data_IF_268439719757
#
_entry.id   IF_268439719757
#
_cell.length_a   1.000
_cell.length_b   1.000
_cell.length_c   1.000
_cell.angle_alpha   90.00
_cell.angle_beta   90.00
_cell.angle_gamma   90.00
#
_symmetry.space_group_name_H-M   'P 1'
#
loop_
_entity.id
_entity.type
_entity.pdbx_description
1 polymer ?
#
# COMPACT_ATOMS: atom_id res chain seq x y z
N UNK A 1 -3.96 -19.91 -23.10
CA UNK A 1 -2.72 -19.04 -22.98
C UNK A 1 -2.79 -17.61 -23.68
N UNK A 2 -2.59 -16.39 -23.38
CA UNK A 2 -2.84 -15.36 -24.37
C UNK A 2 -1.76 -14.73 -24.14
N UNK A 3 -1.14 -14.02 -25.23
CA UNK A 3 -0.19 -13.37 -25.11
C UNK A 3 -0.31 -11.41 -24.63
N UNK A 4 0.55 -10.91 -23.75
CA UNK A 4 0.38 -9.71 -23.36
C UNK A 4 1.70 -8.90 -23.36
N UNK A 5 1.57 -7.81 -22.82
CA UNK A 5 3.33 -7.24 -22.96
C UNK A 5 2.90 -6.27 -21.73
N UNK A 6 3.93 -6.02 -21.14
CA UNK A 6 4.35 -5.06 -20.10
C UNK A 6 4.03 -3.91 -20.57
N UNK A 7 2.85 -2.89 -19.66
CA UNK A 7 2.81 -1.64 -20.08
C UNK A 7 4.26 -0.30 -19.87
N UNK A 8 5.22 -0.93 -19.25
CA UNK A 8 6.47 -0.12 -19.27
C UNK A 8 7.93 -0.42 -20.23
N UNK A 9 7.78 -1.35 -20.02
CA UNK A 9 8.92 -1.75 -20.68
C UNK A 9 8.50 -2.84 -22.08
N UNK A 10 7.56 -2.66 -22.64
CA UNK A 10 6.84 -3.47 -23.83
C UNK A 10 7.08 -4.79 -24.18
N UNK A 11 8.10 -5.31 -22.62
CA UNK A 11 8.51 -7.40 -22.66
C UNK A 11 7.21 -7.69 -23.12
N UNK A 12 6.85 -9.31 -23.87
CA UNK A 12 5.84 -9.48 -24.36
C UNK A 12 5.96 -10.89 -23.32
N UNK A 13 5.18 -11.39 -23.16
CA UNK A 13 5.27 -12.64 -21.96
C UNK A 13 3.31 -13.57 -22.86
N UNK A 14 3.88 -15.06 -23.27
CA UNK A 14 2.54 -15.67 -23.04
C UNK A 14 2.42 -15.75 -21.08
N UNK A 15 0.86 -16.13 -21.00
CA UNK A 15 0.37 -15.62 -19.57
C UNK A 15 -1.24 -16.81 -19.53
N UNK A 16 -1.28 -17.25 -18.16
CA UNK A 16 -2.48 -17.92 -18.23
C UNK A 16 -3.52 -17.29 -17.53
N UNK A 17 -4.04 -16.48 -17.99
CA UNK A 17 -5.37 -15.70 -17.38
C UNK A 17 -6.98 -15.84 -17.56
N UNK A 18 -7.43 -16.16 -17.07
CA UNK A 18 -9.06 -16.52 -17.21
C UNK A 18 -10.10 -14.90 -17.46
N UNK A 19 -9.27 -13.78 -17.31
CA UNK A 19 -9.94 -12.75 -18.28
C UNK A 19 -8.95 -12.45 -19.18
N UNK A 20 -9.42 -11.99 -20.17
CA UNK A 20 -8.44 -11.52 -21.50
C UNK A 20 -8.71 -9.94 -21.30
N UNK A 21 -9.26 -9.62 -20.73
CA UNK A 21 -9.15 -7.67 -20.66
C UNK A 21 -8.05 -7.49 -19.08
N UNK A 22 -6.86 -8.07 -18.38
CA UNK A 22 -6.35 -8.56 -17.43
C UNK A 22 -5.00 -9.19 -17.91
N UNK A 23 -4.81 -9.07 -19.56
CA UNK A 23 -3.61 -10.12 -19.77
C UNK A 23 -2.25 -8.99 -19.79
N UNK A 24 -2.34 -8.26 -19.81
CA UNK A 24 -1.70 -7.22 -19.76
C UNK A 24 -1.14 -6.29 -18.03
N UNK A 25 -1.80 -6.55 -17.67
CA UNK A 25 -1.64 -6.51 -16.44
C UNK A 25 -0.77 -7.86 -15.59
N UNK A 26 -1.43 -8.29 -15.66
CA UNK A 26 -0.49 -9.84 -15.61
C UNK A 26 1.02 -10.50 -15.96
N UNK A 27 1.18 -9.89 -17.27
CA UNK A 27 2.49 -9.57 -17.59
C UNK A 27 3.04 -8.52 -16.87
N UNK A 28 2.82 -7.24 -16.76
CA UNK A 28 3.17 -6.10 -16.17
C UNK A 28 3.55 -6.84 -14.76
N UNK A 29 2.78 -7.29 -13.64
CA UNK A 29 3.12 -8.47 -12.56
C UNK A 29 3.74 -9.12 -12.75
N UNK A 30 3.75 -9.69 -13.55
CA UNK A 30 4.86 -10.65 -13.48
C UNK A 30 6.57 -10.21 -14.00
N UNK A 31 6.33 -8.95 -14.49
CA UNK A 31 7.70 -8.25 -15.40
C UNK A 31 8.48 -7.31 -14.38
N UNK A 32 9.89 -7.99 -14.75
CA UNK A 32 11.56 -7.68 -14.04
C UNK A 32 11.84 -6.22 -14.28
N UNK A 33 10.99 -5.71 -15.42
CA UNK A 33 12.30 -4.32 -15.21
C UNK A 33 11.51 -3.42 -13.61
N UNK A 34 12.33 -2.45 -14.03
CA UNK A 34 12.29 -1.41 -12.60
C UNK A 34 10.93 -1.08 -12.39
N UNK A 35 10.12 -0.44 -13.38
CA UNK A 35 8.87 -0.07 -13.55
C UNK A 35 7.50 -1.29 -13.38
N UNK A 36 8.02 -2.11 -13.60
CA UNK A 36 7.06 -3.45 -13.19
C UNK A 36 7.39 -3.91 -11.50
N UNK A 37 8.41 -3.68 -11.24
CA UNK A 37 8.83 -4.14 -9.86
C UNK A 37 8.08 -2.81 -8.95
N UNK A 38 8.25 -2.07 -9.35
CA UNK A 38 7.34 -0.24 -8.73
C UNK A 38 5.99 -0.52 -8.55
N UNK A 39 5.62 -0.69 -9.91
CA UNK A 39 4.34 -1.00 -9.71
C UNK A 39 3.49 -1.84 -9.27
N UNK A 40 3.85 -3.24 -9.09
CA UNK A 40 3.97 -4.35 -8.18
C UNK A 40 3.93 -4.14 -6.76
N UNK A 41 4.85 -3.34 -6.19
CA UNK A 41 5.21 -3.03 -5.35
C UNK A 41 3.94 -1.61 -4.46
N UNK A 42 3.56 -0.75 -5.83
CA UNK A 42 2.81 -0.18 -5.30
C UNK A 42 1.45 -0.91 -5.19
N UNK A 43 1.21 -2.10 -6.09
CA UNK A 43 -0.65 -2.24 -6.15
C UNK A 43 -0.51 -3.43 -4.76
N UNK A 44 1.06 -4.01 -4.19
CA UNK A 44 0.31 -4.74 -2.81
C UNK A 44 0.52 -3.53 -1.84
N UNK A 45 0.79 -2.54 -1.42
CA UNK A 45 1.07 -1.46 -0.75
C UNK A 45 -0.45 -1.55 -0.78
N UNK A 46 -0.82 -0.41 -1.37
CA UNK A 46 -2.35 -0.10 -1.89
C UNK A 46 -3.27 -1.14 -1.26
N UNK A 47 -3.47 -2.22 -1.56
CA UNK A 47 -4.19 -3.43 -1.07
C UNK A 47 -3.61 -3.70 0.84
N UNK A 48 -2.89 -3.33 0.70
CA UNK A 48 -2.27 -3.39 2.23
C UNK A 48 -2.96 -2.24 3.09
N UNK A 49 -2.91 -1.12 2.61
CA UNK A 49 -3.72 0.21 3.15
C UNK A 49 -5.06 0.05 3.22
N UNK A 50 -5.66 -0.47 2.35
CA UNK A 50 -6.99 -0.68 1.97
C UNK A 50 -7.60 -1.56 3.13
N UNK A 51 -6.82 -3.49 2.91
CA UNK A 51 -7.13 -3.98 3.85
C UNK A 51 -7.19 -3.61 5.46
N UNK A 52 -5.97 -2.85 6.12
CA UNK A 52 -5.89 -2.12 7.41
C UNK A 52 -6.82 -1.02 7.77
N UNK A 53 -6.95 -0.34 6.63
CA UNK A 53 -8.06 0.78 7.16
C UNK A 53 -9.37 0.62 6.61
N UNK A 54 -10.06 -0.13 6.29
CA UNK A 54 -11.53 -1.35 6.09
C UNK A 54 -11.79 -2.06 7.44
N UNK A 55 -10.88 -2.89 7.33
CA UNK A 55 -11.24 -4.41 8.18
C UNK A 55 -11.59 -3.52 9.68
N UNK A 56 -12.96 -3.73 10.42
CA UNK A 56 -12.72 -3.60 11.56
C UNK A 56 -11.32 -4.62 12.68
N UNK A 57 -11.22 -3.93 13.62
CA UNK A 57 -10.09 -4.59 14.52
C UNK A 57 -10.49 -4.47 15.58
N UNK A 58 -11.76 -6.10 15.97
CA UNK A 58 -12.52 -5.80 17.24
C UNK A 58 -11.06 -6.14 18.58
N UNK A 59 -10.35 -6.60 18.55
CA UNK A 59 -9.47 -6.79 19.59
C UNK A 59 -9.03 -5.23 20.30
N UNK A 60 -8.88 -4.32 18.98
CA UNK A 60 -8.43 -3.15 19.99
C UNK A 60 -9.81 -1.76 19.80
N UNK A 61 -10.74 -1.91 19.63
CA UNK A 61 -11.90 -1.89 19.20
C UNK A 61 -11.89 -0.06 17.85
N UNK A 62 -11.44 -0.45 17.34
CA UNK A 62 -10.87 0.23 15.65
C UNK A 62 -11.78 0.19 15.02
N UNK A 63 -12.44 1.18 14.52
CA UNK A 63 -13.50 1.19 13.70
C UNK A 63 -12.89 1.35 12.07
N UNK A 64 -13.58 1.11 10.70
CA UNK A 64 -13.15 1.38 9.67
C UNK A 64 -12.79 2.56 9.77
N UNK A 65 -11.58 2.87 8.48
CA UNK A 65 -11.77 3.99 7.74
C UNK A 65 -12.91 4.67 6.80
N UNK A 66 -12.95 5.46 6.85
CA UNK A 66 -13.76 5.97 5.68
C UNK A 66 -13.23 5.91 4.15
N UNK A 67 -13.92 5.56 3.20
CA UNK A 67 -13.33 5.01 2.21
C UNK A 67 -12.16 5.55 1.39
N UNK A 68 -13.08 7.05 1.24
CA UNK A 68 -12.26 8.80 0.50
C UNK A 68 -10.84 8.42 1.41
N UNK A 69 -10.84 8.65 2.94
CA UNK A 69 -9.55 8.51 3.49
C UNK A 69 -8.86 7.64 3.71
N UNK A 70 -9.19 6.62 3.18
CA UNK A 70 -7.95 5.33 2.75
C UNK A 70 -7.97 5.20 1.52
N UNK A 71 -8.49 5.56 0.49
CA UNK A 71 -7.80 6.12 -0.77
C UNK A 71 -6.61 7.09 -1.01
N UNK A 72 -7.23 8.22 -0.21
CA UNK A 72 -6.14 9.15 -0.01
C UNK A 72 -5.29 8.99 0.96
N UNK A 73 -5.09 7.79 1.66
CA UNK A 73 -3.53 6.87 2.33
C UNK A 73 -2.77 6.30 1.32
N UNK A 74 -3.67 5.27 0.76
CA UNK A 74 -3.33 4.69 -0.43
C UNK A 74 -2.49 5.45 -1.84
N UNK A 75 -3.17 6.40 -2.07
CA UNK A 75 -2.17 7.47 -3.08
C UNK A 75 -1.16 8.25 -2.55
N UNK A 76 -1.19 8.36 -1.50
CA UNK A 76 0.19 8.69 -0.87
C UNK A 76 1.33 7.61 -0.46
N UNK A 77 0.85 6.39 -0.53
CA UNK A 77 1.74 5.39 -0.38
C UNK A 77 2.84 5.28 -1.68
N UNK A 78 2.48 6.00 -2.93
CA UNK A 78 2.92 6.26 -3.88
C UNK A 78 4.41 6.74 -3.76
N UNK A 79 4.17 7.87 -2.58
CA UNK A 79 5.68 8.68 -2.68
C UNK A 79 6.56 7.69 -2.09
N UNK A 80 6.34 6.53 -1.22
CA UNK A 80 7.30 5.74 -0.38
C UNK A 80 7.88 4.94 -1.54
N UNK A 81 6.76 4.51 -2.52
CA UNK A 81 6.93 3.36 -3.50
C UNK A 81 7.99 3.32 -4.61
N UNK A 82 7.97 5.18 -5.11
CA UNK A 82 8.92 5.78 -6.09
C UNK A 82 10.10 5.84 -4.51
N UNK A 83 10.33 6.02 -3.83
CA UNK A 83 11.26 6.07 -3.02
C UNK A 83 11.95 7.62 -2.74
N UNK A 84 11.10 8.47 -2.81
CA UNK A 84 11.51 9.84 -2.18
C UNK A 84 10.96 10.19 -1.05
N UNK A 85 10.45 9.36 -0.14
CA UNK A 85 10.43 9.22 1.27
C UNK A 85 10.64 7.89 1.69
N UNK A 86 11.20 7.86 2.90
CA UNK A 86 11.25 6.63 3.48
C UNK A 86 10.21 6.21 4.64
N UNK A 87 9.13 6.99 5.13
CA UNK A 87 8.65 7.30 6.17
C UNK A 87 7.34 8.24 6.04
N UNK A 88 6.01 7.95 6.19
CA UNK A 88 4.68 8.37 6.30
C UNK A 88 4.12 8.07 7.42
N UNK A 89 3.73 9.16 8.24
CA UNK A 89 2.88 8.69 9.38
C UNK A 89 1.67 9.79 9.21
N UNK A 90 -0.14 9.34 9.06
CA UNK A 90 -1.08 9.91 8.83
C UNK A 90 -2.17 9.40 9.95
N UNK A 91 -2.58 10.61 11.14
CA UNK A 91 -3.29 10.62 11.56
C UNK A 91 -5.08 10.67 11.29
N UNK A 92 -5.98 9.74 11.56
CA UNK A 92 -7.20 9.53 10.62
C UNK A 92 -8.18 9.15 11.53
N UNK A 93 -9.66 9.33 12.21
CA UNK A 93 -10.05 8.90 12.52
C UNK A 93 -9.59 7.82 13.61
N UNK A 94 -9.05 8.61 14.61
CA UNK A 94 -8.42 8.18 16.39
C UNK A 94 -7.42 7.03 15.90
N UNK A 95 -6.93 6.61 14.71
CA UNK A 95 -5.86 5.98 13.94
C UNK A 95 -4.61 6.85 14.10
N UNK A 96 -3.30 6.20 14.09
CA UNK A 96 -2.40 6.43 13.14
C UNK A 96 -1.67 5.23 12.29
N UNK A 97 -1.46 5.93 11.44
CA UNK A 97 -1.37 4.36 10.34
C UNK A 97 -0.05 5.10 9.92
N UNK A 98 1.17 3.82 9.71
CA UNK A 98 2.84 4.62 9.36
C UNK A 98 2.55 3.26 8.48
N UNK A 99 2.87 3.95 6.90
CA UNK A 99 3.97 3.66 6.09
C UNK A 99 5.31 3.54 6.33
N UNK A 100 6.24 1.96 6.08
CA UNK A 100 7.40 2.96 6.17
C UNK A 100 8.55 2.07 5.04
N UNK A 101 9.29 2.52 3.86
CA UNK A 101 10.10 1.29 3.72
C UNK A 101 11.51 0.83 4.30
N UNK A 102 11.30 -0.22 3.99
CA UNK A 102 12.35 -0.90 4.82
C UNK A 102 12.75 -1.91 3.57
N UNK A 103 14.45 -2.33 3.73
CA UNK A 103 15.14 -3.26 3.18
C UNK A 103 14.37 -4.35 2.64
N UNK A 104 13.30 -4.82 2.92
CA UNK A 104 12.70 -5.95 2.39
C UNK A 104 11.53 -5.82 1.50
N UNK A 105 11.12 -4.31 1.88
CA UNK A 105 9.71 -4.07 0.91
C UNK A 105 9.02 -2.67 2.26
N UNK A 106 7.76 -2.63 1.97
CA UNK A 106 6.95 -1.24 2.70
C UNK A 106 6.15 -2.31 3.85
N UNK A 107 6.72 -1.79 5.07
CA UNK A 107 5.74 -2.36 5.96
C UNK A 107 4.68 -1.02 6.71
N UNK A 108 3.72 -1.38 6.30
CA UNK A 108 2.52 -0.83 6.96
C UNK A 108 1.38 -1.37 8.15
N UNK A 109 1.49 -0.13 9.15
CA UNK A 109 1.15 -0.58 10.53
C UNK A 109 0.08 0.33 10.77
N UNK A 110 -1.18 -0.09 11.11
CA UNK A 110 -2.12 0.94 11.96
C UNK A 110 -2.54 0.76 12.98
N UNK A 111 -2.21 1.97 14.31
CA UNK A 111 -2.60 1.84 15.49
C UNK A 111 -3.45 2.77 15.92
N UNK A 112 -4.05 2.58 17.09
CA UNK A 112 -4.83 3.84 17.59
C UNK A 112 -4.25 4.63 18.34
N UNK A 113 -4.92 6.07 17.69
CA UNK A 113 -4.18 7.49 18.10
C UNK A 113 -4.07 7.44 19.80
N UNK A 114 -3.24 7.17 20.52
CA UNK A 114 -2.95 6.88 22.13
C UNK A 114 -2.96 8.76 22.14
N UNK A 115 -3.46 8.93 22.79
CA UNK A 115 -3.76 10.26 23.91
C UNK A 115 -2.83 10.39 24.60
N UNK A 116 -1.30 11.46 23.83
CA UNK A 116 -0.48 11.27 25.04
C UNK A 116 -1.35 11.75 26.65
N UNK A 117 -1.09 10.61 27.60
CA UNK A 117 -1.06 11.45 29.06
C UNK A 117 0.13 11.94 29.16
N UNK A 118 -0.03 13.39 29.28
CA UNK A 118 1.07 14.18 29.73
C UNK A 118 1.84 13.85 30.78
N UNK A 119 2.47 13.21 30.93
CA UNK A 119 3.39 13.01 32.76
C UNK A 119 4.27 14.42 32.84
N UNK A 120 3.51 15.01 33.64
CA UNK A 120 4.05 16.42 34.05
C UNK A 120 5.18 16.21 35.23
N UNK A 121 6.16 15.94 34.63
CA UNK A 121 7.17 15.71 35.96
C UNK A 121 7.80 16.80 36.75
N UNK A 122 7.12 17.30 38.07
CA UNK A 122 7.50 18.72 38.75
C UNK A 122 9.13 18.22 39.22
N UNK A 123 9.91 18.80 38.93
CA UNK A 123 11.17 19.03 39.45
C UNK A 123 10.97 19.88 40.88
#
# INVERSE_FOLDING_TARGET
MEQGFCKFCGTGKYVQTENKDDVDETVTMECDCEDGLEYRLLKKTRARVISLCMSPKEETGMKPIAEDVTRSIADVSEIICFGHVDQIVVHAEGSTITITRKAEGIDVTRKKLMSAKATIIKK
#
